data_IF_948140198308
#
_entry.id   IF_948140198308
#
_cell.length_a   1.000
_cell.length_b   1.000
_cell.length_c   1.000
_cell.angle_alpha   90.00
_cell.angle_beta   90.00
_cell.angle_gamma   90.00
#
_symmetry.space_group_name_H-M   'P 1'
#
loop_
_entity.id
_entity.type
_entity.pdbx_description
1 polymer ?
#
# COMPACT_ATOMS: atom_id res chain seq x y z
N UNK A 1 16.48 18.68 18.96
CA UNK A 1 15.03 17.99 18.16
C UNK A 1 14.61 18.70 16.97
N UNK A 2 14.37 18.36 16.04
CA UNK A 2 13.44 18.96 14.81
C UNK A 2 12.00 19.60 15.27
N UNK A 3 11.70 20.47 14.52
CA UNK A 3 10.18 20.41 14.75
C UNK A 3 9.70 21.13 13.43
N UNK A 4 8.76 20.72 12.93
CA UNK A 4 8.22 20.81 11.56
C UNK A 4 6.72 20.40 11.16
N UNK A 5 5.71 21.12 10.50
CA UNK A 5 4.77 21.18 10.16
C UNK A 5 4.51 20.60 8.77
N UNK A 6 5.76 20.43 7.85
CA UNK A 6 5.92 19.94 6.68
C UNK A 6 6.58 18.53 6.55
N UNK A 7 5.86 17.55 6.43
CA UNK A 7 6.34 16.02 6.44
C UNK A 7 7.55 15.35 5.70
N UNK A 8 6.98 16.09 4.15
CA UNK A 8 8.43 15.93 3.43
C UNK A 8 9.59 16.56 3.62
N UNK A 9 9.56 17.81 4.46
CA UNK A 9 11.25 18.17 5.36
C UNK A 9 11.49 17.27 6.38
N UNK A 10 10.27 17.16 7.02
CA UNK A 10 10.79 16.33 8.39
C UNK A 10 11.38 14.66 7.33
N UNK A 11 10.76 14.22 6.68
CA UNK A 11 11.30 13.27 6.31
C UNK A 11 12.19 12.76 5.64
N UNK A 12 12.94 13.87 4.60
CA UNK A 12 14.08 14.77 4.09
C UNK A 12 15.15 14.33 5.02
N UNK A 13 14.95 14.96 6.11
CA UNK A 13 15.52 15.46 7.39
C UNK A 13 16.29 13.80 7.77
N UNK A 14 15.42 13.38 7.72
CA UNK A 14 15.36 11.52 8.67
C UNK A 14 16.00 10.73 7.64
N UNK A 15 16.01 10.84 6.34
CA UNK A 15 16.90 10.69 5.40
C UNK A 15 18.47 10.97 5.13
N UNK A 16 18.74 12.28 5.54
CA UNK A 16 19.60 12.56 5.34
C UNK A 16 20.68 12.07 6.56
N UNK A 17 19.77 12.09 8.21
CA UNK A 17 20.41 12.11 9.27
C UNK A 17 21.12 10.47 9.28
N UNK A 18 19.87 9.28 8.38
CA UNK A 18 20.61 8.18 8.61
C UNK A 18 21.43 8.14 7.82
N UNK A 19 22.06 8.92 6.77
CA UNK A 19 23.65 8.49 5.82
C UNK A 19 24.53 9.16 6.71
N UNK A 20 24.25 9.97 8.21
CA UNK A 20 25.38 10.05 8.93
C UNK A 20 25.35 8.95 10.37
N UNK A 21 24.47 8.28 9.85
CA UNK A 21 24.19 6.77 11.29
C UNK A 21 23.41 7.11 12.07
N UNK A 22 22.85 8.32 11.97
CA UNK A 22 21.78 8.88 12.86
C UNK A 22 20.36 8.43 12.59
N UNK A 23 19.76 7.46 13.55
CA UNK A 23 18.32 7.20 13.40
C UNK A 23 17.21 8.10 14.08
N UNK A 24 16.76 8.91 13.21
CA UNK A 24 16.18 9.91 13.72
C UNK A 24 14.40 9.40 14.24
N UNK A 25 14.19 9.47 16.08
CA UNK A 25 12.88 9.08 15.91
C UNK A 25 11.81 10.10 15.34
N UNK A 26 10.68 9.63 14.60
CA UNK A 26 9.82 10.75 13.88
C UNK A 26 8.50 9.92 14.30
N UNK A 27 7.66 10.96 15.27
CA UNK A 27 6.94 11.07 16.13
C UNK A 27 5.59 11.07 15.30
N UNK A 28 5.81 11.24 14.23
CA UNK A 28 4.80 11.16 13.01
C UNK A 28 4.41 10.23 12.64
N UNK A 29 5.43 8.98 12.52
CA UNK A 29 4.80 8.35 11.73
C UNK A 29 4.78 7.96 10.27
N UNK A 30 4.22 6.76 10.05
CA UNK A 30 4.25 6.80 8.22
C UNK A 30 2.79 7.15 8.24
N UNK A 31 2.40 8.23 7.19
CA UNK A 31 0.80 8.07 6.82
C UNK A 31 0.06 7.10 6.58
N UNK A 32 -1.50 7.32 6.91
CA UNK A 32 -1.67 6.02 6.32
C UNK A 32 -1.80 5.76 4.90
N UNK A 33 -1.96 6.63 4.02
CA UNK A 33 -2.15 6.37 2.59
C UNK A 33 -0.95 5.92 2.20
N UNK A 34 0.20 5.78 2.86
CA UNK A 34 1.53 5.25 2.69
C UNK A 34 1.54 3.96 3.08
N UNK A 35 0.29 3.32 3.51
CA UNK A 35 0.59 1.80 4.39
C UNK A 35 0.04 1.14 3.05
N UNK A 36 0.78 -0.44 3.05
CA UNK A 36 0.00 -1.15 2.71
C UNK A 36 -1.74 -2.02 2.73
N UNK A 37 -1.70 -1.58 4.11
CA UNK A 37 -3.33 -1.79 4.60
C UNK A 37 -4.18 -0.59 3.64
N UNK A 38 -3.71 0.73 3.85
CA UNK A 38 -4.62 1.78 2.94
C UNK A 38 -4.94 1.30 1.67
N UNK A 39 -3.47 0.89 1.03
CA UNK A 39 -3.20 0.31 -0.64
C UNK A 39 -4.62 -1.01 -0.90
N UNK A 40 -4.83 -1.34 0.35
CA UNK A 40 -5.46 -2.61 0.09
C UNK A 40 -7.32 -1.83 -0.02
N UNK A 41 -7.07 -1.34 0.92
CA UNK A 41 -8.47 -0.32 1.22
C UNK A 41 -9.08 0.10 0.00
N UNK A 42 -7.89 1.00 -0.79
CA UNK A 42 -8.35 1.83 -2.06
C UNK A 42 -8.66 0.66 -3.14
N UNK A 43 -7.61 -0.29 -2.68
CA UNK A 43 -8.29 -0.79 -4.33
C UNK A 43 -9.87 -1.38 -4.19
N UNK A 44 -10.07 -2.03 -2.65
CA UNK A 44 -11.72 -2.53 -2.24
C UNK A 44 -12.46 -1.47 -2.63
N UNK A 45 -12.32 -0.25 -2.34
CA UNK A 45 -13.62 0.73 -2.53
C UNK A 45 -13.36 0.99 -3.97
N UNK A 46 -12.61 1.26 -4.58
CA UNK A 46 -12.42 1.22 -6.28
C UNK A 46 -12.89 -0.22 -7.29
N UNK A 47 -12.84 -1.27 -6.94
CA UNK A 47 -13.19 -2.55 -7.19
C UNK A 47 -14.88 -2.26 -6.98
N UNK A 48 -15.19 -1.90 -5.21
CA UNK A 48 -16.89 -1.75 -4.91
C UNK A 48 -17.67 -0.58 -5.64
N UNK A 49 -16.83 0.52 -5.95
CA UNK A 49 -17.66 1.91 -6.90
C UNK A 49 -17.12 1.66 -8.48
N UNK A 50 -16.47 0.37 -8.85
CA UNK A 50 -16.83 0.77 -10.22
C UNK A 50 -17.04 -0.62 -10.62
N UNK A 51 -18.01 -0.87 -10.37
CA UNK A 51 -18.52 -2.08 -10.65
C UNK A 51 -18.41 -2.52 -12.63
N UNK A 52 -17.64 -3.63 -13.00
CA UNK A 52 -17.13 -3.88 -14.46
C UNK A 52 -15.97 -2.92 -14.98
N UNK A 53 -15.41 -2.94 -13.63
CA UNK A 53 -14.11 -1.79 -14.22
C UNK A 53 -13.01 -3.54 -14.30
N UNK A 54 -12.57 -3.87 -15.08
CA UNK A 54 -11.27 -5.27 -14.98
C UNK A 54 -9.97 -4.96 -14.39
N UNK A 55 -9.70 -3.69 -14.45
CA UNK A 55 -8.06 -3.22 -13.86
C UNK A 55 -8.53 -2.88 -12.58
N UNK A 56 -9.01 -2.30 -11.75
CA UNK A 56 -9.62 -2.07 -10.60
C UNK A 56 -10.05 -3.39 -9.84
N UNK A 57 -10.91 -4.20 -10.74
CA UNK A 57 -10.88 -5.79 -9.62
C UNK A 57 -9.64 -6.65 -9.80
N UNK A 58 -8.64 -6.83 -10.77
CA UNK A 58 -7.54 -7.14 -11.09
C UNK A 58 -6.55 -7.06 -10.36
N UNK A 59 -6.20 -5.45 -9.68
CA UNK A 59 -5.56 -4.70 -8.92
C UNK A 59 -6.14 -5.30 -7.79
N UNK A 60 -7.04 -5.63 -7.59
CA UNK A 60 -7.58 -5.73 -5.61
C UNK A 60 -7.24 -7.69 -5.66
N UNK A 61 -7.27 -8.02 -6.75
CA UNK A 61 -7.01 -9.68 -6.66
C UNK A 61 -5.62 -9.90 -6.24
N UNK A 62 -4.66 -9.13 -7.16
CA UNK A 62 -3.23 -8.88 -6.87
C UNK A 62 -2.91 -8.45 -6.00
N UNK A 63 -3.04 -7.75 -4.56
CA UNK A 63 -3.07 -7.37 -3.63
C UNK A 63 -2.29 -8.20 -2.43
N UNK A 64 -1.11 -8.20 -2.00
CA UNK A 64 -0.64 -8.76 -1.20
C UNK A 64 -0.67 -9.22 -0.13
N UNK A 65 -2.06 -8.41 0.79
CA UNK A 65 -2.85 -7.96 1.64
C UNK A 65 -4.35 -9.10 1.43
N UNK A 66 -4.15 -9.72 0.24
CA UNK A 66 -5.52 -10.16 -0.08
C UNK A 66 -5.70 -11.39 0.31
N UNK A 67 -6.19 -12.16 1.29
CA UNK A 67 -5.85 -13.19 1.85
C UNK A 67 -7.59 -14.34 0.97
N UNK A 68 -8.60 -13.35 1.27
CA UNK A 68 -9.96 -14.53 0.56
C UNK A 68 -9.92 -15.72 1.83
N UNK A 69 -10.12 -16.00 2.59
CA UNK A 69 -9.95 -17.04 3.63
C UNK A 69 -9.11 -17.90 3.10
N UNK A 70 -8.44 -17.84 1.92
CA UNK A 70 -7.09 -18.98 1.40
C UNK A 70 -5.62 -18.85 1.42
N UNK A 71 -4.94 -19.83 1.04
CA UNK A 71 -3.61 -19.66 0.91
C UNK A 71 -3.33 -18.90 -0.34
N UNK A 72 -1.92 -18.24 -0.02
CA UNK A 72 -1.68 -17.18 -1.02
C UNK A 72 -1.64 -17.46 -2.61
N UNK A 73 -1.05 -18.71 -2.25
CA UNK A 73 -0.89 -19.68 -3.70
C UNK A 73 -1.70 -19.88 -4.31
N UNK A 74 -3.35 -19.43 -3.83
CA UNK A 74 -5.06 -20.04 -4.68
C UNK A 74 -5.09 -18.88 -4.62
N UNK A 75 -5.10 -17.43 -4.12
CA UNK A 75 -5.74 -16.51 -4.49
C UNK A 75 -4.68 -15.91 -5.55
N UNK A 76 -3.31 -16.16 -5.47
CA UNK A 76 -2.73 -15.66 -6.93
C UNK A 76 -3.09 -16.09 -7.88
N UNK A 77 -2.92 -17.70 -8.28
CA UNK A 77 -3.80 -18.55 -9.31
C UNK A 77 -5.06 -18.40 -9.79
N UNK A 78 -6.12 -18.04 -8.88
CA UNK A 78 -7.63 -17.38 -9.48
C UNK A 78 -7.08 -15.49 -9.71
N UNK A 79 -6.22 -14.70 -9.12
CA UNK A 79 -5.88 -13.50 -10.14
C UNK A 79 -5.65 -14.17 -11.16
N UNK A 80 -4.63 -15.21 -11.78
CA UNK A 80 -3.88 -15.26 -12.88
C UNK A 80 -5.14 -15.60 -13.99
N UNK A 81 -5.90 -16.53 -13.48
CA UNK A 81 -7.36 -16.82 -14.40
C UNK A 81 -7.91 -16.12 -14.55
N UNK A 82 -8.02 -15.11 -13.70
CA UNK A 82 -9.19 -13.56 -14.34
C UNK A 82 -8.22 -12.89 -15.11
N UNK A 83 -6.96 -12.79 -15.28
CA UNK A 83 -6.02 -12.04 -15.68
C UNK A 83 -6.44 -12.17 -17.50
N UNK A 84 -6.48 -13.38 -17.55
CA UNK A 84 -6.97 -14.32 -18.97
C UNK A 84 -7.98 -13.90 -19.30
N UNK A 85 -9.08 -13.08 -18.57
CA UNK A 85 -10.08 -13.05 -19.42
C UNK A 85 -10.35 -11.56 -19.62
N UNK A 86 -9.89 -11.14 -18.80
CA UNK A 86 -9.47 -9.51 -18.93
C UNK A 86 -9.36 -9.13 -20.07
#
# INVERSE_FOLDING_TARGET
ALVTGDRALARRVSVELLRFGVVADDSGGTPLINTPAAGLLRLALQAAFRPGDPVALLSLLKHPLLGLGLERTSVRHAAEIVELVV
#
